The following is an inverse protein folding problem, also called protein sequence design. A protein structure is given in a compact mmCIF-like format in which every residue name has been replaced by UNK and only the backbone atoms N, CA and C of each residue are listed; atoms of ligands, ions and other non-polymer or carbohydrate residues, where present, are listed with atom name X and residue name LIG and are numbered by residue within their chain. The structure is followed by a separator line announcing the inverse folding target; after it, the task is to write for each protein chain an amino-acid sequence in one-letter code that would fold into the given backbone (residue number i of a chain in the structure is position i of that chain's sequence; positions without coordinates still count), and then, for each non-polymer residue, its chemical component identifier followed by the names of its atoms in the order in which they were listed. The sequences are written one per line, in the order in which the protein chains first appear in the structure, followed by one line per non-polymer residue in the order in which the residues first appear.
data_IF_965079526267
#
_entry.id   IF_965079526267
#
_cell.length_a   1.000
_cell.length_b   1.000
_cell.length_c   1.000
_cell.angle_alpha   90.00
_cell.angle_beta   90.00
_cell.angle_gamma   90.00
#
_symmetry.space_group_name_H-M   'P 1'
#
loop_
_entity.id
_entity.type
_entity.pdbx_description
1 polymer ?
#
# COMPACT_ATOMS: atom_id res chain seq x y z
N UNK A 1 -11.02 -9.51 4.12
CA UNK A 1 -10.90 -8.79 3.30
C UNK A 1 -9.09 -8.06 4.10
N UNK A 2 -8.22 -7.88 4.04
CA UNK A 2 -7.47 -7.48 4.90
C UNK A 2 -6.75 -5.94 4.15
N UNK A 3 -6.42 -5.50 5.65
CA UNK A 3 -5.62 -3.96 5.42
C UNK A 3 -3.83 -4.08 5.75
N UNK A 4 -3.41 -3.93 4.81
CA UNK A 4 -2.33 -4.03 4.29
C UNK A 4 -2.08 -5.64 3.75
N UNK A 5 -0.80 -5.72 3.57
CA UNK A 5 -0.23 -7.38 3.15
C UNK A 5 1.36 -7.41 3.61
N UNK A 6 1.57 -8.53 4.23
CA UNK A 6 2.67 -9.33 3.74
C UNK A 6 3.83 -8.77 3.21
N UNK A 7 3.49 -8.33 1.58
CA UNK A 7 4.10 -7.68 0.90
C UNK A 7 5.19 -6.59 1.06
N UNK A 8 3.66 -5.51 1.93
CA UNK A 8 3.75 -4.43 1.76
C UNK A 8 4.68 -4.05 3.06
N UNK A 9 4.78 -5.14 4.46
CA UNK A 9 5.29 -5.17 5.44
C UNK A 9 6.88 -5.34 4.99
N UNK A 10 7.07 -6.31 4.59
CA UNK A 10 8.49 -6.24 3.61
C UNK A 10 9.05 -5.18 3.14
N UNK A 11 8.05 -4.36 2.43
CA UNK A 11 8.81 -3.14 1.84
C UNK A 11 9.12 -2.04 3.12
N UNK A 12 8.31 -2.05 3.58
CA UNK A 12 8.00 -0.96 4.79
C UNK A 12 9.24 -1.10 5.68
N UNK A 13 9.61 -2.28 6.14
CA UNK A 13 11.17 -2.94 6.86
C UNK A 13 12.19 -2.91 6.35
N UNK A 14 11.87 -2.47 4.79
CA UNK A 14 12.92 -1.90 4.04
C UNK A 14 13.66 -0.89 4.46
N UNK A 15 12.41 -0.18 3.89
CA UNK A 15 12.74 1.53 3.99
C UNK A 15 13.08 1.93 5.45
N UNK A 16 12.84 0.85 6.61
CA UNK A 16 13.33 1.20 7.81
C UNK A 16 14.32 0.96 8.19
N UNK A 17 15.56 0.07 7.68
CA UNK A 17 16.90 -0.59 7.45
C UNK A 17 17.64 0.45 6.83
N UNK A 18 17.13 0.99 5.85
CA UNK A 18 17.85 1.62 4.59
C UNK A 18 17.88 3.73 5.47
N UNK A 19 17.51 3.74 6.44
CA UNK A 19 16.84 5.22 7.07
C UNK A 19 17.50 4.86 8.46
N UNK A 20 18.28 3.50 8.77
CA UNK A 20 19.18 3.31 10.01
C UNK A 20 18.33 3.29 11.60
N UNK A 21 16.74 2.96 11.39
CA UNK A 21 16.17 2.81 12.08
C UNK A 21 16.05 1.17 13.15
N UNK A 22 16.17 0.03 11.83
CA UNK A 22 16.60 -1.21 11.92
C UNK A 22 18.14 -1.60 11.35
N UNK A 23 18.58 -2.49 12.54
CA UNK A 23 19.93 -2.67 11.87
C UNK A 23 19.67 -3.75 11.02
N UNK A 24 21.10 -4.02 10.05
CA UNK A 24 21.22 -5.10 9.24
C UNK A 24 20.47 -6.93 9.91
N UNK A 25 21.04 -6.85 11.02
CA UNK A 25 20.73 -8.13 11.71
C UNK A 25 19.19 -8.15 12.34
N UNK A 26 18.76 -7.33 12.76
CA UNK A 26 17.16 -7.32 12.99
C UNK A 26 16.59 -7.89 11.62
N UNK A 27 16.92 -6.98 10.15
CA UNK A 27 16.68 -7.25 9.37
C UNK A 27 16.90 -8.78 8.79
N UNK A 28 17.73 -9.63 8.44
CA UNK A 28 18.02 -10.63 8.25
C UNK A 28 17.29 -11.18 9.12
N UNK A 29 16.96 -11.35 10.64
CA UNK A 29 16.12 -12.21 11.10
C UNK A 29 15.02 -12.23 10.74
N UNK A 30 13.97 -10.68 10.32
CA UNK A 30 13.09 -10.31 10.09
C UNK A 30 12.96 -11.28 8.82
N UNK A 31 14.12 -11.47 7.82
CA UNK A 31 13.39 -12.11 6.21
C UNK A 31 13.36 -13.67 6.89
N UNK A 32 14.32 -13.75 7.39
CA UNK A 32 14.42 -15.77 8.09
C UNK A 32 13.11 -15.53 8.59
N UNK A 33 12.39 -15.08 9.41
CA UNK A 33 11.22 -15.11 9.52
C UNK A 33 10.14 -14.96 8.81
N UNK A 34 10.29 -13.93 8.00
CA UNK A 34 9.66 -13.80 6.40
C UNK A 34 9.00 -14.93 5.98
N UNK A 35 10.23 -15.51 5.31
CA UNK A 35 10.75 -16.69 4.77
C UNK A 35 9.77 -18.47 5.21
N UNK A 36 10.14 -18.54 6.38
CA UNK A 36 9.34 -19.51 7.44
C UNK A 36 8.03 -19.05 6.67
N UNK A 37 7.41 -18.24 7.13
CA UNK A 37 5.92 -17.67 7.15
C UNK A 37 5.68 -18.50 5.90
N UNK A 38 6.71 -17.75 4.74
CA UNK A 38 5.75 -17.63 2.93
C UNK A 38 5.85 -19.27 2.76
N UNK A 39 6.65 -19.89 3.68
CA UNK A 39 7.17 -21.61 3.14
C UNK A 39 5.89 -22.13 4.11
N UNK A 40 4.94 -21.42 4.36
CA UNK A 40 3.89 -22.43 5.65
C UNK A 40 2.50 -21.86 4.54
N UNK A 41 2.27 -20.84 3.67
CA UNK A 41 1.41 -20.71 2.90
C UNK A 41 1.54 -21.46 1.63
N UNK A 42 3.13 -21.94 1.15
CA UNK A 42 3.11 -22.76 0.09
C UNK A 42 2.29 -23.79 0.14
N UNK A 43 2.03 -24.67 1.23
CA UNK A 43 1.02 -25.74 1.65
C UNK A 43 -0.29 -25.26 1.64
N UNK A 44 -0.67 -24.20 1.47
CA UNK A 44 -2.00 -23.95 1.36
C UNK A 44 -2.66 -23.60 -0.01
N UNK A 45 -3.46 -23.92 -0.52
CA UNK A 45 -4.54 -24.21 -1.67
C UNK A 45 -4.64 -22.57 -2.40
N UNK A 46 -4.71 -21.42 -1.59
CA UNK A 46 -5.11 -19.82 -1.46
C UNK A 46 -3.18 -19.35 -1.60
N UNK A 47 -2.66 -18.82 -2.42
CA UNK A 47 -1.48 -18.36 -2.08
C UNK A 47 -1.09 -17.06 -1.99
N UNK A 48 -2.23 -16.58 -2.49
CA UNK A 48 -2.34 -14.74 -2.74
C UNK A 48 -3.76 -14.18 -2.64
N UNK A 49 -3.62 -13.12 -2.49
CA UNK A 49 -5.21 -12.02 -2.37
C UNK A 49 -5.42 -12.54 -3.69
N UNK A 50 -6.77 -12.33 -4.32
CA UNK A 50 -7.92 -13.00 -5.24
C UNK A 50 -7.47 -11.00 -5.97
N UNK A 51 -7.37 -9.94 -5.14
CA UNK A 51 -6.75 -8.88 -5.88
C UNK A 51 -5.85 -7.96 -4.89
N UNK A 52 -5.18 -7.24 -5.31
CA UNK A 52 -4.21 -6.17 -4.38
C UNK A 52 -5.01 -4.92 -5.09
N UNK A 53 -5.12 -4.16 -4.44
CA UNK A 53 -6.33 -2.77 -4.65
C UNK A 53 -5.42 -1.82 -3.73
N UNK A 54 -4.63 -0.62 -4.33
CA UNK A 54 -3.63 0.51 -3.73
C UNK A 54 -4.36 1.45 -4.46
N UNK A 55 -4.52 2.09 -3.14
CA UNK A 55 -5.27 3.76 -3.08
C UNK A 55 -4.14 4.75 -3.53
N UNK A 56 -3.80 5.15 -4.92
CA UNK A 56 -3.18 6.02 -5.46
C UNK A 56 -3.48 7.51 -5.06
N UNK A 57 -2.56 8.41 -4.89
CA UNK A 57 -3.29 9.60 -4.06
C UNK A 57 -1.82 10.54 -4.63
N UNK A 58 -2.06 11.78 -4.95
CA UNK A 58 -0.79 12.98 -5.34
C UNK A 58 -0.16 13.13 -3.80
N UNK A 59 0.67 13.66 -3.64
CA UNK A 59 1.65 13.42 -2.44
C UNK A 59 0.77 14.63 -1.85
N UNK A 60 0.55 15.44 -2.57
CA UNK A 60 -0.23 17.06 -1.70
C UNK A 60 -1.57 16.57 -1.22
N UNK A 61 -2.47 15.69 -1.63
CA UNK A 61 -3.22 15.27 -0.97
C UNK A 61 -3.34 14.40 -0.01
N UNK A 62 -2.01 13.33 0.27
CA UNK A 62 -1.41 12.48 1.32
C UNK A 62 -1.39 13.38 2.31
N UNK A 63 -0.66 14.14 1.95
CA UNK A 63 -0.63 15.48 3.21
C UNK A 63 -1.15 16.05 3.71
N UNK A 64 -2.68 16.54 2.68
CA UNK A 64 -3.75 17.69 3.00
C UNK A 64 -4.38 16.50 4.54
N UNK A 65 -4.39 15.09 3.71
CA UNK A 65 -5.05 13.98 4.69
C UNK A 65 -5.04 14.04 6.30
N UNK A 66 -3.19 14.11 6.42
CA UNK A 66 -2.28 13.66 7.46
C UNK A 66 -2.63 15.03 8.21
N UNK A 67 -2.43 16.33 7.29
CA UNK A 67 -2.53 17.50 8.13
C UNK A 67 -4.36 17.41 9.19
N UNK A 68 -5.11 17.13 7.77
CA UNK A 68 -6.92 16.94 8.73
C UNK A 68 -6.80 16.08 9.44
N UNK A 69 -6.38 14.65 9.59
CA UNK A 69 -6.22 14.17 10.79
C UNK A 69 -5.95 14.39 12.57
N UNK A 70 -4.76 15.27 12.08
CA UNK A 70 -4.42 16.45 13.42
C UNK A 70 -3.59 15.83 14.14
N UNK A 71 -3.10 14.48 13.90
CA UNK A 71 -2.65 13.70 15.00
C UNK A 71 -1.01 14.42 15.27
N UNK A 72 -0.34 14.87 16.02
CA UNK A 72 0.20 15.55 16.74
C UNK A 72 1.73 15.45 16.03
N UNK A 73 2.30 13.77 15.99
CA UNK A 73 3.34 12.77 15.81
C UNK A 73 3.53 13.05 14.32
N UNK A 74 2.42 13.31 13.74
CA UNK A 74 2.15 12.87 11.90
C UNK A 74 2.62 14.03 11.61
N UNK A 75 2.68 15.43 11.82
CA UNK A 75 2.59 16.77 11.26
C UNK A 75 4.21 16.56 10.79
N UNK A 76 4.25 16.82 9.66
CA UNK A 76 5.31 17.50 8.96
C UNK A 76 5.51 18.85 9.27
N UNK A 77 7.45 19.01 9.83
CA UNK A 77 7.78 20.47 10.18
C UNK A 77 8.93 20.21 9.66
N UNK A 78 10.04 21.25 9.45
CA UNK A 78 11.33 21.83 9.14
C UNK A 78 11.81 20.74 9.71
N UNK A 79 11.96 20.74 10.77
CA UNK A 79 12.99 19.92 12.03
C UNK A 79 12.91 18.07 12.02
N UNK A 80 11.68 17.84 11.66
CA UNK A 80 11.47 16.86 11.89
C UNK A 80 11.46 15.65 10.68
N UNK A 81 12.41 16.14 9.49
CA UNK A 81 12.13 15.19 8.32
C UNK A 81 10.84 14.10 7.83
N UNK A 82 9.85 14.28 8.38
CA UNK A 82 8.66 13.88 7.73
C UNK A 82 8.02 13.93 6.58
N UNK A 83 8.48 15.16 6.25
CA UNK A 83 7.86 15.34 4.86
C UNK A 83 9.10 14.81 3.73
N UNK A 84 10.55 14.28 3.74
CA UNK A 84 11.18 13.58 3.33
C UNK A 84 10.90 12.32 3.55
N UNK A 85 10.60 11.75 4.69
CA UNK A 85 10.13 10.29 4.79
C UNK A 85 8.92 10.09 3.92
N UNK A 86 7.83 10.98 4.25
CA UNK A 86 6.64 10.69 3.14
C UNK A 86 6.67 10.78 1.75
N UNK A 87 8.15 11.49 1.23
CA UNK A 87 8.06 11.63 -0.18
C UNK A 87 9.15 10.11 -0.62
N UNK A 88 9.90 9.76 0.34
CA UNK A 88 10.18 8.05 0.06
C UNK A 88 9.27 7.30 0.50
N UNK A 89 8.53 7.25 1.19
CA UNK A 89 7.11 6.44 1.00
C UNK A 89 6.69 6.38 -0.40
N UNK A 90 5.91 7.72 -0.57
CA UNK A 90 5.38 7.82 -1.57
C UNK A 90 5.58 7.12 -2.83
N UNK A 91 6.72 7.24 -2.83
CA UNK A 91 7.85 7.11 -4.55
C UNK A 91 7.94 5.05 -4.14
N UNK A 92 8.56 5.15 -3.18
CA UNK A 92 8.60 3.43 -2.60
C UNK A 92 7.35 2.72 -3.25
N UNK A 93 6.16 3.47 -2.33
CA UNK A 93 4.82 1.97 -2.54
C UNK A 93 4.28 2.10 -4.40
N UNK A 94 4.92 3.40 -4.51
CA UNK A 94 4.60 3.30 -6.06
C UNK A 94 4.95 2.41 -6.96
N UNK A 95 6.58 2.65 -7.03
CA UNK A 95 7.27 1.42 -7.35
C UNK A 95 7.34 -0.05 -6.80
N UNK A 96 6.95 -0.33 -5.91
CA UNK A 96 6.30 -1.45 -5.24
C UNK A 96 5.07 -2.09 -5.71
N UNK A 97 4.29 -0.99 -6.15
CA UNK A 97 2.75 -1.60 -7.15
C UNK A 97 2.85 -1.82 -8.64
N UNK A 98 3.73 -1.14 -8.96
CA UNK A 98 4.55 -1.36 -10.37
C UNK A 98 5.51 -3.16 -10.39
N UNK A 99 6.25 -3.17 -9.50
CA UNK A 99 6.85 -4.50 -9.57
C UNK A 99 6.05 -5.61 -8.60
N UNK A 100 4.72 -5.52 -7.74
CA UNK A 100 3.84 -6.17 -7.67
C UNK A 100 3.38 -7.46 -8.47
N UNK A 101 4.04 -8.70 -8.91
CA UNK A 101 3.15 -9.60 -9.98
C UNK A 101 2.64 -10.89 -9.06
N UNK A 102 2.18 -10.84 -7.67
CA UNK A 102 1.84 -12.42 -7.46
C UNK A 102 -0.11 -12.53 -7.24
N UNK A 103 -0.62 -11.75 -8.39
CA UNK A 103 -1.59 -11.58 -8.28
C UNK A 103 -2.01 -10.40 -9.03
N UNK A 104 -3.62 -10.65 -9.40
CA UNK A 104 -4.06 -9.40 -10.18
C UNK A 104 -4.02 -8.09 -8.94
N UNK A 105 -3.87 -6.85 -9.49
CA UNK A 105 -3.93 -5.43 -9.28
C UNK A 105 -4.58 -4.48 -9.88
N UNK A 106 -5.03 -3.83 -8.85
CA UNK A 106 -6.19 -2.70 -9.21
C UNK A 106 -5.50 -0.97 -8.43
N UNK A 107 -5.22 -0.34 -9.46
CA UNK A 107 -5.06 0.96 -9.15
C UNK A 107 -6.45 2.49 -9.05
N UNK A 108 -6.44 2.45 -7.64
CA UNK A 108 -8.04 3.34 -7.43
C UNK A 108 -7.60 4.99 -7.27
N UNK A 109 -7.75 5.83 -7.91
CA UNK A 109 -7.13 7.54 -8.15
C UNK A 109 -8.29 7.96 -7.03
N UNK A 110 -7.19 7.89 -5.69
CA UNK A 110 -7.78 8.26 -4.49
C UNK A 110 -8.18 10.21 -4.98
N UNK A 111 -7.73 10.65 -5.28
CA UNK A 111 -7.93 12.10 -5.63
C UNK A 111 -9.13 12.37 -6.91
N UNK A 112 -9.15 11.43 -7.39
CA UNK A 112 -10.65 11.28 -8.35
C UNK A 112 -11.51 10.97 -7.64
N UNK A 113 -11.69 10.22 -6.72
CA UNK A 113 -12.82 9.40 -5.98
C UNK A 113 -12.40 9.94 -4.29
N UNK A 114 -13.64 10.21 -3.91
CA UNK A 114 -14.08 10.74 -2.19
C UNK A 114 -15.28 9.29 -1.99
N UNK A 115 -14.64 8.48 -1.39
CA UNK A 115 -15.37 7.23 -0.53
C UNK A 115 -16.21 7.67 0.47
N UNK A 116 -16.48 9.20 1.41
CA UNK A 116 -17.63 9.99 1.75
C UNK A 116 -18.96 10.39 0.77
N UNK A 117 -18.37 9.95 -0.48
CA UNK A 117 -19.35 10.66 -1.73
C UNK A 117 -19.90 9.07 -2.43
N UNK A 118 -21.21 8.66 -1.72
CA UNK A 118 -21.69 7.38 -2.11
C UNK A 118 -22.05 7.31 -3.80
N UNK A 119 -21.70 8.23 -4.84
CA UNK A 119 -21.34 8.08 -6.00
C UNK A 119 -20.42 7.62 -6.74
N UNK A 120 -18.85 8.19 -6.07
CA UNK A 120 -17.91 7.46 -6.29
C UNK A 120 -17.45 6.47 -5.60
N UNK A 121 -17.85 6.39 -4.76
CA UNK A 121 -17.71 5.12 -3.77
C UNK A 121 -18.82 4.22 -4.61
N UNK A 122 -19.83 4.04 -4.89
CA UNK A 122 -19.95 3.49 -5.93
C UNK A 122 -19.67 2.87 -7.26
N UNK A 123 -19.28 3.71 -7.72
CA UNK A 123 -17.46 3.40 -8.85
C UNK A 123 -16.34 3.43 -8.49
N UNK A 124 -15.99 3.00 -7.11
CA UNK A 124 -14.61 2.25 -6.65
C UNK A 124 -15.40 0.89 -6.75
N UNK A 125 -16.40 0.82 -6.31
CA UNK A 125 -17.13 -0.37 -6.04
C UNK A 125 -16.86 -1.30 -7.41
N UNK A 126 -18.04 -0.79 -8.51
CA UNK A 126 -17.88 -1.12 -9.80
C UNK A 126 -16.94 -2.03 -10.08
N UNK A 127 -15.49 -0.85 -9.91
CA UNK A 127 -14.36 -1.51 -10.34
C UNK A 127 -13.34 -2.58 -9.82
N UNK A 128 -13.55 -2.51 -8.68
CA UNK A 128 -13.42 -3.53 -7.60
C UNK A 128 -14.18 -5.21 -8.17
N UNK A 129 -15.03 -4.84 -8.07
CA UNK A 129 -16.32 -6.29 -8.40
C UNK A 129 -16.04 -6.56 -9.63
N UNK A 130 -15.70 -5.74 -10.98
CA UNK A 130 -15.33 -6.19 -11.94
C UNK A 130 -14.27 -6.45 -12.14
N UNK A 131 -13.14 -6.64 -11.80
CA UNK A 131 -11.64 -6.55 -11.56
C UNK A 131 -11.77 -8.31 -11.22
N UNK A 132 -12.14 -8.16 -9.57
CA UNK A 132 -12.20 -9.72 -8.82
C UNK A 132 -13.23 -10.84 -9.95
N UNK A 133 -13.90 -10.21 -10.92
CA UNK A 133 -15.22 -11.36 -11.41
C UNK A 133 -14.40 -11.26 -13.21
N UNK A 134 -12.92 -11.06 -13.49
CA UNK A 134 -12.80 -10.92 -14.82
C UNK A 134 -13.22 -10.21 -15.88
N UNK A 135 -14.10 -8.89 -15.76
CA UNK A 135 -15.34 -8.32 -16.28
C UNK A 135 -14.32 -7.05 -16.96
N UNK A 136 -14.14 -6.56 -18.12
CA UNK A 136 -13.52 -5.82 -18.95
C UNK A 136 -15.25 -4.77 -18.05
N UNK A 137 -14.76 -3.55 -17.72
CA UNK A 137 -15.80 -2.35 -17.74
C UNK A 137 -16.29 -1.92 -19.38
N UNK A 138 -16.47 -2.41 -20.10
CA UNK A 138 -16.83 -1.29 -21.31
C UNK A 138 -16.84 0.08 -20.52
N UNK A 139 -16.40 0.97 -20.27
CA UNK A 139 -17.02 2.72 -20.25
C UNK A 139 -17.55 3.50 -21.15
N UNK A 140 -18.68 3.32 -21.47
CA UNK A 140 -19.17 4.13 -23.03
C UNK A 140 -19.90 5.49 -22.90
#
# INVERSE_FOLDING_TARGET
MLDRSIYEDALFTKINVDNGNISEEEYQLYLALLDNMMEELSTLPKKAPDLMVYLDASFEHILANIKKRGRTFEQPTEENGLLSYYKQLHTAYGDWFEQYNHGPKLRIDADRYDVNNEKDWQNVFDQIQAKLNGKEIMIG
#
